data_IF_489055955493
#
_entry.id   IF_489055955493
#
_cell.length_a   1.000
_cell.length_b   1.000
_cell.length_c   1.000
_cell.angle_alpha   90.00
_cell.angle_beta   90.00
_cell.angle_gamma   90.00
#
_symmetry.space_group_name_H-M   'P 1'
#
loop_
_entity.id
_entity.type
_entity.pdbx_description
1 polymer ?
#
# COMPACT_ATOMS: atom_id res chain seq x y z
N UNK A 1 -49.69 -26.39 -39.45
CA UNK A 1 -48.82 -25.46 -38.84
C UNK A 1 -48.88 -24.99 -37.11
N UNK A 2 -48.13 -25.84 -36.67
CA UNK A 2 -47.67 -26.26 -34.85
C UNK A 2 -46.50 -25.07 -34.65
N UNK A 3 -47.56 -24.06 -33.96
CA UNK A 3 -46.14 -23.05 -33.42
C UNK A 3 -45.64 -23.83 -31.62
N UNK A 4 -44.81 -24.55 -31.53
CA UNK A 4 -43.52 -24.81 -30.37
C UNK A 4 -43.21 -23.57 -29.64
N UNK A 5 -43.79 -23.59 -28.49
CA UNK A 5 -43.65 -21.89 -27.91
C UNK A 5 -42.82 -22.39 -26.72
N UNK A 6 -41.09 -22.05 -26.63
CA UNK A 6 -40.07 -22.52 -26.27
C UNK A 6 -39.90 -21.71 -24.79
N UNK A 7 -40.10 -22.38 -23.71
CA UNK A 7 -39.95 -21.77 -22.58
C UNK A 7 -39.04 -21.55 -21.67
N UNK A 8 -38.12 -20.13 -21.99
CA UNK A 8 -36.82 -19.98 -21.42
C UNK A 8 -36.92 -19.58 -19.97
N UNK A 9 -36.45 -21.01 -19.07
CA UNK A 9 -36.28 -21.01 -17.72
C UNK A 9 -35.05 -20.09 -17.76
N UNK A 10 -35.34 -18.99 -17.00
CA UNK A 10 -34.32 -17.73 -16.48
C UNK A 10 -33.79 -18.23 -15.07
N UNK A 11 -32.54 -19.01 -14.46
CA UNK A 11 -32.09 -19.05 -13.23
C UNK A 11 -31.65 -17.91 -13.12
N UNK A 12 -32.35 -17.13 -12.09
CA UNK A 12 -32.31 -16.47 -11.34
C UNK A 12 -31.64 -17.19 -9.91
N UNK A 13 -30.31 -16.94 -9.99
CA UNK A 13 -29.10 -17.35 -8.75
C UNK A 13 -29.31 -16.59 -7.75
N UNK A 14 -30.10 -16.40 -7.17
CA UNK A 14 -30.34 -15.75 -5.56
C UNK A 14 -29.03 -15.90 -4.53
N UNK A 15 -27.90 -14.99 -5.01
CA UNK A 15 -26.91 -14.67 -4.36
C UNK A 15 -27.40 -14.36 -2.75
N UNK A 16 -27.76 -15.23 -1.87
CA UNK A 16 -28.16 -14.65 -0.73
C UNK A 16 -26.44 -14.78 0.65
N UNK A 17 -26.98 -13.47 0.91
CA UNK A 17 -25.43 -12.89 1.62
C UNK A 17 -25.17 -14.35 2.73
N UNK A 18 -23.79 -15.03 2.87
CA UNK A 18 -23.81 -15.88 3.29
C UNK A 18 -23.33 -15.39 4.90
N UNK A 19 -24.83 -15.08 5.68
CA UNK A 19 -24.45 -14.88 7.30
C UNK A 19 -23.39 -15.69 7.89
N UNK A 20 -22.56 -15.23 8.45
CA UNK A 20 -21.53 -16.18 9.10
C UNK A 20 -22.43 -16.76 10.41
N UNK A 21 -22.29 -18.16 9.90
CA UNK A 21 -23.17 -19.28 11.05
C UNK A 21 -22.27 -18.87 12.58
N UNK A 22 -23.34 -18.31 12.98
CA UNK A 22 -22.97 -18.28 15.06
C UNK A 22 -23.08 -19.70 15.24
N UNK A 23 -21.39 -20.64 15.99
CA UNK A 23 -21.60 -21.49 16.56
C UNK A 23 -22.01 -21.81 18.00
N UNK A 24 -23.21 -22.17 18.34
CA UNK A 24 -24.30 -21.98 19.23
C UNK A 24 -23.57 -23.30 20.10
N UNK A 25 -22.94 -23.09 21.07
CA UNK A 25 -23.28 -23.94 22.05
C UNK A 25 -23.09 -23.35 23.52
N UNK A 26 -24.53 -22.54 23.64
CA UNK A 26 -25.18 -21.45 24.44
C UNK A 26 -24.22 -21.86 26.19
N UNK A 27 -24.33 -23.03 26.11
CA UNK A 27 -23.98 -23.48 27.73
C UNK A 27 -22.73 -23.06 28.19
N UNK A 28 -21.90 -22.86 27.25
CA UNK A 28 -20.75 -22.87 27.32
C UNK A 28 -19.94 -21.18 26.63
N UNK A 29 -19.97 -21.08 25.59
CA UNK A 29 -20.23 -19.98 24.93
C UNK A 29 -20.82 -19.72 23.44
N UNK A 30 -20.81 -18.32 23.01
CA UNK A 30 -20.51 -18.35 21.27
C UNK A 30 -19.11 -17.54 21.24
N UNK A 31 -19.43 -18.04 19.45
CA UNK A 31 -18.54 -17.08 18.70
C UNK A 31 -18.64 -16.93 17.60
N UNK A 32 -17.86 -16.08 17.12
CA UNK A 32 -17.69 -15.48 15.17
C UNK A 32 -16.51 -15.26 14.41
N UNK A 33 -16.35 -15.73 13.75
CA UNK A 33 -15.42 -15.49 12.70
C UNK A 33 -15.25 -14.40 12.03
N UNK A 34 -14.51 -13.66 12.13
CA UNK A 34 -13.92 -12.48 11.60
C UNK A 34 -12.45 -12.43 10.63
N UNK A 35 -13.02 -11.96 9.49
CA UNK A 35 -11.47 -10.94 8.69
C UNK A 35 -11.68 -9.59 7.81
N UNK A 36 -10.70 -9.03 8.33
CA UNK A 36 -10.85 -7.57 7.14
C UNK A 36 -10.99 -7.42 6.34
N UNK A 37 -11.15 -6.37 6.17
CA UNK A 37 -11.80 -5.94 4.69
C UNK A 37 -12.40 -6.69 3.84
N UNK A 38 -13.44 -7.01 4.54
CA UNK A 38 -14.89 -7.67 3.95
C UNK A 38 -15.05 -9.36 3.08
N UNK A 39 -13.52 -10.36 4.37
CA UNK A 39 -12.97 -10.90 3.77
C UNK A 39 -11.85 -11.04 2.43
N UNK A 40 -10.78 -10.02 2.42
CA UNK A 40 -10.07 -10.17 1.35
C UNK A 40 -8.95 -9.66 2.24
N UNK A 41 -7.72 -10.55 1.76
CA UNK A 41 -6.40 -10.31 2.43
C UNK A 41 -5.79 -9.84 1.27
N UNK A 42 -5.36 -8.54 1.37
CA UNK A 42 -4.24 -7.89 0.61
C UNK A 42 -2.71 -7.55 1.30
N UNK A 43 -1.70 -8.83 0.18
CA UNK A 43 -0.54 -8.93 0.81
C UNK A 43 0.24 -7.74 0.84
N UNK A 44 -0.23 -6.85 0.21
CA UNK A 44 0.72 -5.32 0.21
C UNK A 44 0.26 -4.69 1.81
N UNK A 45 -0.51 -4.98 2.14
CA UNK A 45 -1.22 -4.22 3.68
C UNK A 45 -0.54 -5.67 4.99
N UNK A 46 -0.22 -6.53 4.73
CA UNK A 46 0.54 -7.49 5.70
C UNK A 46 1.70 -7.16 5.14
N UNK A 47 2.62 -7.31 4.05
CA UNK A 47 4.09 -7.28 3.82
C UNK A 47 4.50 -5.83 4.46
N UNK A 48 3.55 -5.03 4.30
CA UNK A 48 4.44 -3.16 4.68
C UNK A 48 4.29 -3.41 6.33
N UNK A 49 3.24 -3.71 6.77
CA UNK A 49 3.02 -3.66 8.57
C UNK A 49 4.07 -5.33 9.34
N UNK A 50 4.52 -5.51 8.26
CA UNK A 50 5.52 -7.03 8.60
C UNK A 50 6.50 -6.72 9.65
N UNK A 51 6.76 -5.53 10.18
CA UNK A 51 7.90 -4.69 10.68
C UNK A 51 7.57 -4.73 11.98
N UNK A 52 8.41 -5.04 13.14
CA UNK A 52 8.14 -4.98 14.53
C UNK A 52 7.10 -3.71 15.13
N UNK A 53 6.20 -4.44 15.22
CA UNK A 53 4.76 -3.41 15.95
C UNK A 53 5.43 -3.14 17.43
N UNK A 54 5.48 -1.56 17.68
CA UNK A 54 5.95 -1.13 18.60
C UNK A 54 5.12 -1.22 19.98
N UNK A 55 5.25 -1.53 21.38
CA UNK A 55 4.38 -2.18 22.27
C UNK A 55 2.84 -1.36 22.39
N UNK A 56 1.88 -1.68 21.14
CA UNK A 56 0.27 -1.10 21.42
C UNK A 56 0.11 -1.14 22.62
N UNK A 57 -0.79 -0.64 23.21
CA UNK A 57 -1.37 -0.92 24.62
C UNK A 57 -2.69 -1.41 24.29
N UNK A 58 -3.19 -2.64 23.89
CA UNK A 58 -4.15 -3.11 23.95
C UNK A 58 -5.51 -2.84 24.58
N UNK A 59 -7.08 -2.88 24.04
CA UNK A 59 -7.85 -2.66 24.76
C UNK A 59 -8.41 -3.81 26.01
N UNK A 60 -8.64 -3.65 26.82
CA UNK A 60 -9.19 -5.26 28.10
C UNK A 60 -9.75 -6.31 27.32
N UNK A 61 -10.16 -6.16 26.48
CA UNK A 61 -11.54 -6.88 25.70
C UNK A 61 -10.68 -7.00 24.51
N UNK A 62 -9.30 -7.14 24.41
CA UNK A 62 -8.64 -7.21 23.24
C UNK A 62 -7.49 -8.29 23.27
N UNK A 63 -7.53 -9.44 22.58
CA UNK A 63 -5.97 -10.52 22.91
C UNK A 63 -5.03 -10.77 21.67
N UNK A 64 -3.86 -10.52 21.48
CA UNK A 64 -2.84 -11.43 20.85
C UNK A 64 -2.66 -10.33 19.75
N UNK A 65 -2.20 -10.04 17.99
CA UNK A 65 -2.05 -9.46 17.35
C UNK A 65 -2.93 -7.77 17.22
N UNK A 66 -2.04 -6.93 18.06
CA UNK A 66 -2.23 -5.28 17.76
C UNK A 66 -2.74 -5.51 15.96
N UNK A 67 -2.16 -5.62 15.33
CA UNK A 67 -2.10 -5.83 13.66
C UNK A 67 -4.02 -6.55 13.14
N UNK A 68 -4.48 -7.52 13.83
CA UNK A 68 -4.51 -8.09 13.74
C UNK A 68 -6.00 -7.93 12.20
N UNK A 69 -5.76 -9.23 11.08
CA UNK A 69 -6.54 -9.04 10.52
C UNK A 69 -7.55 -9.89 10.37
N UNK A 70 -7.13 -11.12 10.83
CA UNK A 70 -8.38 -12.43 11.66
C UNK A 70 -8.17 -12.67 12.75
N UNK A 71 -9.77 -12.27 13.60
CA UNK A 71 -10.19 -12.97 14.74
C UNK A 71 -11.36 -13.29 14.56
N UNK A 72 -11.06 -13.57 15.81
CA UNK A 72 -12.68 -14.32 16.84
C UNK A 72 -12.88 -13.97 17.53
N UNK A 73 -14.07 -13.44 17.35
CA UNK A 73 -15.59 -12.72 18.56
C UNK A 73 -16.07 -13.89 19.07
N UNK A 74 -16.17 -13.54 20.78
CA UNK A 74 -16.24 -14.81 21.55
C UNK A 74 -17.33 -14.04 23.33
N UNK A 75 -18.25 -14.60 23.45
CA UNK A 75 -18.68 -13.77 24.58
C UNK A 75 -18.59 -15.47 25.54
N UNK A 76 -18.38 -15.22 27.00
CA UNK A 76 -18.53 -16.46 27.62
C UNK A 76 -19.51 -16.61 28.54
N UNK A 77 -20.28 -17.49 28.86
CA UNK A 77 -21.43 -17.80 29.81
C UNK A 77 -20.67 -17.92 31.05
N UNK A 78 -19.42 -18.14 31.65
CA UNK A 78 -18.21 -18.41 32.85
C UNK A 78 -17.43 -17.10 32.87
N UNK A 79 -17.10 -16.71 33.73
CA UNK A 79 -15.77 -16.08 34.19
C UNK A 79 -15.18 -16.79 34.29
N UNK A 80 -13.38 -16.35 33.61
CA UNK A 80 -12.14 -16.66 33.54
C UNK A 80 -12.26 -18.54 32.82
N UNK A 81 -12.57 -17.94 31.84
CA UNK A 81 -12.99 -19.04 30.76
C UNK A 81 -11.93 -19.36 29.96
N UNK A 82 -11.51 -20.28 29.71
CA UNK A 82 -9.81 -20.92 29.23
C UNK A 82 -10.08 -20.92 27.72
N UNK A 83 -9.72 -20.37 26.79
CA UNK A 83 -10.35 -20.24 25.53
C UNK A 83 -8.99 -20.39 24.96
N UNK A 84 -9.13 -21.58 23.60
CA UNK A 84 -7.93 -21.80 22.70
C UNK A 84 -8.58 -21.55 21.26
N UNK A 85 -7.59 -20.65 20.37
CA UNK A 85 -8.14 -20.39 19.13
C UNK A 85 -7.12 -21.20 18.06
N UNK A 86 -7.42 -21.84 17.10
CA UNK A 86 -6.73 -22.06 16.14
C UNK A 86 -7.08 -21.77 14.79
N UNK A 87 -6.17 -20.83 14.06
CA UNK A 87 -6.45 -20.11 12.73
C UNK A 87 -5.69 -20.65 11.27
N UNK A 88 -5.99 -21.27 10.35
CA UNK A 88 -5.55 -21.37 9.39
C UNK A 88 -5.77 -20.97 7.89
N UNK A 89 -4.85 -20.06 7.28
CA UNK A 89 -5.05 -19.82 6.13
C UNK A 89 -4.68 -20.37 4.92
N UNK A 90 -5.44 -21.20 4.34
CA UNK A 90 -4.87 -22.27 3.38
C UNK A 90 -4.02 -21.95 2.74
N UNK A 91 -2.69 -22.78 2.62
CA UNK A 91 -1.46 -22.62 1.33
C UNK A 91 -0.94 -20.89 1.77
N UNK A 92 -1.51 -20.10 2.52
CA UNK A 92 -0.90 -18.96 2.35
C UNK A 92 -0.20 -18.26 4.15
N UNK A 93 -0.58 -19.38 5.07
CA UNK A 93 0.13 -19.08 6.46
C UNK A 93 0.07 -20.73 7.19
N UNK A 94 1.17 -20.75 7.89
CA UNK A 94 1.26 -21.65 8.83
C UNK A 94 -0.08 -21.78 9.99
N UNK A 95 -0.79 -23.33 10.40
CA UNK A 95 -1.39 -22.75 11.65
C UNK A 95 -0.58 -21.40 13.11
N UNK A 96 -1.64 -20.86 13.04
CA UNK A 96 -1.33 -20.19 13.93
C UNK A 96 -2.57 -20.03 15.13
N UNK A 97 -1.72 -20.19 16.57
CA UNK A 97 -2.86 -19.92 17.35
C UNK A 97 -3.09 -19.33 18.63
N UNK A 98 -3.39 -18.90 19.40
CA UNK A 98 -3.80 -18.42 20.69
C UNK A 98 -4.53 -18.76 21.74
N UNK A 99 -3.84 -18.48 23.01
CA UNK A 99 -4.88 -18.94 24.38
C UNK A 99 -4.61 -17.50 25.38
N UNK A 100 -5.98 -17.60 25.63
CA UNK A 100 -6.59 -16.62 26.06
C UNK A 100 -6.98 -16.98 27.66
N UNK A 101 -7.21 -16.17 28.68
CA UNK A 101 -8.22 -16.58 29.51
C UNK A 101 -9.50 -14.80 29.47
N UNK A 102 -10.57 -15.06 29.50
CA UNK A 102 -11.64 -13.89 29.50
C UNK A 102 -11.91 -14.07 30.72
N UNK A 103 -11.72 -12.61 31.25
CA UNK A 103 -12.23 -12.81 33.14
C UNK A 103 -13.61 -12.66 33.40
N UNK A 104 -14.27 -11.95 32.53
CA UNK A 104 -15.86 -11.47 32.63
C UNK A 104 -16.80 -12.53 31.80
N UNK A 105 -17.82 -12.82 32.24
CA UNK A 105 -18.95 -13.73 31.76
C UNK A 105 -19.65 -12.60 30.77
N UNK A 106 -20.07 -13.23 29.74
CA UNK A 106 -21.02 -12.29 29.14
C UNK A 106 -20.79 -10.80 28.58
N UNK A 107 -19.55 -10.68 28.64
CA UNK A 107 -18.71 -9.58 27.90
C UNK A 107 -18.00 -10.33 26.48
N UNK A 108 -18.22 -9.11 25.49
CA UNK A 108 -17.40 -9.25 24.17
C UNK A 108 -16.04 -9.74 23.95
N UNK A 109 -15.21 -10.39 23.72
CA UNK A 109 -13.53 -10.48 23.54
C UNK A 109 -13.20 -10.87 21.81
N UNK A 110 -12.24 -9.91 21.86
CA UNK A 110 -11.46 -10.12 20.41
C UNK A 110 -10.42 -10.46 20.61
N UNK A 111 -10.26 -11.71 19.81
CA UNK A 111 -9.20 -12.96 20.28
C UNK A 111 -8.33 -12.48 18.67
N UNK A 112 -7.70 -12.58 18.62
CA UNK A 112 -6.49 -12.18 16.92
C UNK A 112 -5.00 -12.63 17.29
N UNK A 113 -5.37 -14.19 16.86
CA UNK A 113 -3.50 -14.75 16.65
C UNK A 113 -2.90 -14.49 16.11
N UNK A 114 -1.49 -14.20 16.30
CA UNK A 114 -0.68 -13.66 15.41
C UNK A 114 -0.26 -14.99 14.01
N UNK A 115 -0.77 -14.44 12.74
CA UNK A 115 -1.00 -15.74 12.03
C UNK A 115 0.77 -15.34 10.98
N UNK A 116 1.46 -16.49 11.25
CA UNK A 116 2.32 -16.70 9.89
C UNK A 116 2.12 -16.95 8.64
N UNK A 117 2.09 -15.81 8.03
CA UNK A 117 1.78 -15.79 6.46
C UNK A 117 3.45 -15.73 6.04
N UNK A 118 3.20 -16.52 4.95
CA UNK A 118 4.02 -17.20 3.87
C UNK A 118 4.39 -15.67 3.14
N UNK A 119 5.52 -14.99 3.51
CA UNK A 119 6.10 -13.58 2.93
C UNK A 119 6.29 -13.61 1.83
N UNK A 120 7.17 -14.77 2.08
CA UNK A 120 7.51 -14.96 -0.26
C UNK A 120 6.35 -15.47 -1.19
N UNK A 121 5.55 -16.05 -0.86
CA UNK A 121 4.01 -16.15 -1.43
C UNK A 121 3.34 -15.07 -1.52
N UNK A 122 3.38 -14.33 -0.19
CA UNK A 122 2.35 -13.00 -0.52
C UNK A 122 3.20 -11.90 -1.77
N UNK A 123 4.70 -11.95 -1.41
CA UNK A 123 5.11 -10.67 -2.28
C UNK A 123 4.75 -11.17 -3.61
N UNK A 124 5.03 -12.48 -4.30
CA UNK A 124 4.83 -13.23 -5.41
C UNK A 124 3.62 -13.12 -6.38
N UNK A 125 2.35 -12.96 -5.03
CA UNK A 125 0.86 -12.90 -5.49
C UNK A 125 0.67 -11.72 -6.63
N UNK A 126 0.62 -11.95 -8.09
CA UNK A 126 0.05 -11.06 -9.39
C UNK A 126 -1.08 -10.61 -9.66
N UNK A 127 -2.09 -11.70 -9.06
CA UNK A 127 -3.25 -11.91 -9.63
C UNK A 127 -4.14 -12.28 -8.02
N UNK A 128 -5.46 -11.88 -8.33
CA UNK A 128 -6.30 -12.02 -7.52
C UNK A 128 -6.70 -14.18 -7.38
N UNK A 129 -6.34 -14.71 -6.36
CA UNK A 129 -7.12 -16.26 -6.07
C UNK A 129 -7.96 -16.39 -5.43
N UNK A 130 -8.94 -17.23 -5.14
CA UNK A 130 -9.75 -17.34 -4.08
C UNK A 130 -8.83 -18.38 -2.88
N UNK A 131 -9.06 -18.55 -1.57
CA UNK A 131 -8.83 -18.93 -0.40
C UNK A 131 -9.95 -19.37 0.29
N UNK A 132 -9.22 -19.96 1.33
CA UNK A 132 -10.29 -20.00 2.86
C UNK A 132 -9.65 -19.95 4.02
N UNK A 133 -10.24 -19.80 5.20
CA UNK A 133 -9.50 -19.22 6.40
C UNK A 133 -10.41 -20.55 7.21
N UNK A 134 -9.55 -21.44 8.21
CA UNK A 134 -10.28 -22.56 9.00
C UNK A 134 -9.99 -21.80 10.37
N UNK A 135 -11.32 -21.89 11.42
CA UNK A 135 -11.09 -21.74 12.15
C UNK A 135 -11.74 -22.78 13.07
N UNK A 136 -10.56 -22.75 14.54
CA UNK A 136 -11.54 -23.57 15.45
C UNK A 136 -10.92 -22.60 16.65
N UNK A 137 -12.11 -23.34 17.67
CA UNK A 137 -12.28 -22.68 19.08
C UNK A 137 -12.80 -23.77 20.14
N UNK A 138 -11.94 -23.78 21.02
CA UNK A 138 -12.19 -24.64 22.16
C UNK A 138 -12.40 -23.60 23.77
N UNK A 139 -13.37 -23.70 24.94
CA UNK A 139 -13.45 -23.38 25.91
C UNK A 139 -13.82 -24.00 26.89
N UNK A 140 -12.68 -24.34 27.67
CA UNK A 140 -12.68 -24.83 29.02
C UNK A 140 -12.21 -26.38 28.69
N UNK A 141 -11.77 -26.16 27.46
CA UNK A 141 -11.12 -27.92 26.89
C UNK A 141 -12.40 -27.98 26.03
N UNK A 142 -13.54 -27.95 25.98
CA UNK A 142 -14.82 -28.61 25.42
C UNK A 142 -14.40 -27.65 23.57
N UNK A 143 -14.96 -28.74 22.81
CA UNK A 143 -15.06 -28.12 21.41
C UNK A 143 -16.26 -27.34 21.28
N UNK A 144 -16.08 -26.43 20.89
CA UNK A 144 -17.04 -25.10 20.27
C UNK A 144 -17.51 -25.22 18.46
N UNK A 145 -16.79 -26.50 17.67
CA UNK A 145 -16.74 -26.50 16.49
C UNK A 145 -15.78 -25.66 15.58
N UNK A 146 -15.80 -25.72 14.51
CA UNK A 146 -15.44 -25.19 13.57
C UNK A 146 -16.18 -24.47 12.40
N UNK A 147 -15.28 -23.02 11.86
CA UNK A 147 -16.03 -22.44 10.67
C UNK A 147 -14.62 -21.76 10.13
N UNK A 148 -15.05 -22.19 8.36
CA UNK A 148 -14.39 -21.90 7.23
C UNK A 148 -15.11 -20.46 6.41
N UNK A 149 -14.32 -19.86 6.89
CA UNK A 149 -14.59 -18.78 5.73
C UNK A 149 -13.73 -18.62 4.31
N UNK A 150 -15.00 -18.78 3.37
CA UNK A 150 -14.06 -18.11 1.76
C UNK A 150 -13.39 -16.95 2.04
N UNK A 151 -12.60 -16.16 1.47
CA UNK A 151 -12.02 -15.55 1.25
C UNK A 151 -11.08 -14.82 0.02
N UNK A 152 -10.88 -13.63 -0.82
CA UNK A 152 -10.30 -13.69 -2.00
C UNK A 152 -8.82 -12.99 -1.40
N UNK A 153 -7.98 -13.44 -1.75
CA UNK A 153 -6.64 -12.80 -1.80
C UNK A 153 -6.40 -12.19 -3.11
N UNK A 154 -6.05 -10.43 -2.58
CA UNK A 154 -5.52 -9.94 -3.68
C UNK A 154 -3.85 -10.06 -4.23
N UNK A 155 -3.78 -9.11 -5.30
CA UNK A 155 -2.40 -8.73 -5.91
C UNK A 155 -1.49 -8.34 -4.82
N UNK A 156 -0.18 -8.52 -4.84
CA UNK A 156 0.74 -7.77 -4.19
C UNK A 156 1.03 -6.36 -4.56
N UNK A 157 0.04 -6.37 -5.81
CA UNK A 157 -0.29 -4.43 -6.07
C UNK A 157 -1.21 -4.24 -5.63
N UNK A 158 -2.03 -4.67 -5.05
CA UNK A 158 -3.63 -3.46 -4.72
C UNK A 158 -2.95 -3.43 -3.11
N UNK A 159 -3.31 -1.80 -2.94
CA UNK A 159 -2.94 -1.11 -1.66
C UNK A 159 -4.73 -0.85 -1.47
N UNK A 160 -4.97 -1.26 0.15
CA UNK A 160 -6.04 -1.16 0.34
C UNK A 160 -6.42 -0.08 0.99
N UNK A 161 -6.56 0.98 0.41
CA UNK A 161 -6.20 2.89 0.91
C UNK A 161 -6.97 3.49 1.72
N UNK A 162 -8.29 3.02 1.79
CA UNK A 162 -9.18 2.98 2.62
C UNK A 162 -10.65 2.11 2.55
N UNK A 163 -10.93 1.88 3.94
CA UNK A 163 -12.13 1.19 4.17
C UNK A 163 -13.18 1.83 4.86
N UNK A 164 -14.31 1.39 4.36
CA UNK A 164 -15.66 2.10 5.04
C UNK A 164 -15.96 1.85 5.94
N UNK A 165 -16.07 0.31 6.78
CA UNK A 165 -15.42 -0.89 8.44
C UNK A 165 -14.48 -1.75 8.02
N UNK A 166 -13.86 -1.35 9.92
CA UNK A 166 -13.05 -2.17 9.84
C UNK A 166 -13.57 -3.46 10.95
N UNK A 167 -12.48 -4.44 11.10
CA UNK A 167 -12.62 -5.23 12.73
C UNK A 167 -12.86 -4.15 13.90
N UNK A 168 -12.11 -2.63 14.02
CA UNK A 168 -12.07 -2.12 14.94
C UNK A 168 -13.02 -1.31 15.17
N UNK A 169 -14.00 -1.51 14.30
CA UNK A 169 -15.51 -0.37 14.45
C UNK A 169 -15.05 1.12 13.58
N UNK A 170 -15.59 1.22 12.28
CA UNK A 170 -15.83 2.33 12.03
C UNK A 170 -14.80 2.38 10.74
N UNK A 171 -14.36 3.47 9.62
CA UNK A 171 -14.36 4.09 8.19
C UNK A 171 -12.41 3.35 9.47
N UNK A 172 -11.77 2.84 7.94
CA UNK A 172 -10.32 3.04 8.26
C UNK A 172 -9.44 3.59 7.06
N UNK A 173 -8.21 4.79 7.52
CA UNK A 173 -7.56 4.88 6.37
C UNK A 173 -6.25 4.78 6.26
N UNK A 174 -5.75 3.82 5.32
CA UNK A 174 -4.62 3.03 5.00
C UNK A 174 -4.08 4.22 4.12
N UNK A 175 -3.93 5.24 3.47
CA UNK A 175 -2.94 5.37 2.52
C UNK A 175 -1.48 5.24 2.90
N UNK A 176 -1.17 5.44 4.18
CA UNK A 176 -0.20 5.20 4.79
C UNK A 176 0.82 3.63 4.09
N UNK A 177 0.09 2.83 3.59
CA UNK A 177 0.64 1.20 3.26
C UNK A 177 1.11 2.03 2.16
N UNK A 178 0.96 3.52 0.98
CA UNK A 178 1.79 3.59 -0.41
C UNK A 178 3.15 3.54 0.28
N UNK A 179 3.62 3.78 1.54
CA UNK A 179 5.28 4.11 1.94
C UNK A 179 5.55 2.81 1.74
N UNK A 180 4.76 1.20 1.53
CA UNK A 180 5.51 0.06 1.60
C UNK A 180 5.83 0.23 -0.14
N UNK A 181 5.70 0.54 -0.91
CA UNK A 181 6.27 0.32 -2.00
C UNK A 181 7.44 1.30 -2.38
N UNK A 182 7.69 2.46 -1.95
CA UNK A 182 8.85 3.04 -2.14
C UNK A 182 9.98 1.89 -1.39
N UNK A 183 11.01 1.49 -2.24
CA UNK A 183 11.80 0.64 -2.09
C UNK A 183 13.34 0.79 -2.50
N UNK A 184 14.04 1.43 -1.85
CA UNK A 184 15.21 1.95 -1.79
C UNK A 184 16.21 1.01 -2.17
N UNK A 185 15.98 -0.35 -1.84
CA UNK A 185 16.88 -1.78 -1.88
C UNK A 185 16.82 -1.84 -3.23
N UNK A 186 16.12 -1.90 -4.17
CA UNK A 186 15.72 -2.48 -4.98
C UNK A 186 16.76 -2.18 -6.23
N UNK A 187 17.04 -3.70 -6.90
CA UNK A 187 18.60 -3.74 -7.58
C UNK A 187 18.16 -2.63 -8.60
N UNK A 188 17.21 -2.28 -9.12
CA UNK A 188 17.27 -1.62 -10.50
C UNK A 188 17.22 -0.14 -9.70
N UNK A 189 17.43 0.22 -8.77
CA UNK A 189 18.00 1.76 -8.65
C UNK A 189 19.19 1.71 -8.58
N UNK A 190 20.01 0.69 -8.36
CA UNK A 190 21.40 1.04 -8.41
C UNK A 190 21.69 1.15 -9.68
N UNK A 191 21.11 0.27 -10.89
CA UNK A 191 21.84 0.59 -12.31
C UNK A 191 20.87 2.30 -12.24
N UNK A 192 19.72 2.36 -12.63
CA UNK A 192 19.34 3.91 -12.22
C UNK A 192 20.09 4.88 -12.45
N UNK A 193 21.10 4.86 -10.67
CA UNK A 193 21.82 5.81 -10.21
C UNK A 193 23.26 6.06 -11.30
N UNK A 194 23.99 5.11 -11.64
CA UNK A 194 24.85 4.38 -12.44
C UNK A 194 24.47 5.35 -13.80
N UNK A 195 23.52 5.03 -14.42
CA UNK A 195 22.62 5.66 -16.14
C UNK A 195 22.98 7.13 -15.53
N UNK A 196 22.47 7.83 -14.53
CA UNK A 196 22.12 9.21 -14.18
C UNK A 196 23.39 9.85 -14.20
N UNK A 197 24.45 9.27 -13.39
CA UNK A 197 25.81 9.33 -13.69
C UNK A 197 26.53 9.54 -15.28
N UNK A 198 26.21 8.69 -15.95
CA UNK A 198 26.68 8.89 -17.09
C UNK A 198 25.90 10.33 -18.21
N UNK A 199 25.37 11.01 -17.78
CA UNK A 199 24.66 12.28 -18.46
C UNK A 199 25.36 13.50 -17.93
N UNK A 200 25.99 13.51 -16.79
CA UNK A 200 26.94 14.23 -15.78
C UNK A 200 26.86 15.42 -15.54
N UNK A 201 25.14 15.37 -15.40
CA UNK A 201 24.21 16.37 -14.55
C UNK A 201 24.81 17.06 -13.14
N UNK A 202 25.54 15.38 -12.44
CA UNK A 202 26.24 15.67 -11.15
C UNK A 202 27.36 15.11 -11.08
N UNK A 203 28.09 14.88 -10.60
CA UNK A 203 29.42 14.04 -10.61
C UNK A 203 29.09 12.62 -9.59
N UNK A 204 28.51 13.00 -8.75
CA UNK A 204 27.98 11.71 -7.46
C UNK A 204 26.63 12.50 -6.88
N UNK A 205 26.30 11.27 -6.35
CA UNK A 205 25.06 11.69 -5.14
C UNK A 205 25.66 11.49 -4.17
N UNK A 206 25.13 12.70 -3.18
CA UNK A 206 25.84 12.66 -2.02
C UNK A 206 24.81 13.28 -1.04
N UNK A 207 23.14 13.10 -1.09
CA UNK A 207 22.15 13.47 -0.68
C UNK A 207 22.23 15.06 0.11
N UNK A 208 22.19 15.08 1.46
CA UNK A 208 21.92 16.62 1.99
C UNK A 208 23.97 16.91 2.19
N UNK A 209 24.72 16.15 2.14
CA UNK A 209 26.30 16.94 1.85
C UNK A 209 26.24 18.00 1.03
N UNK A 210 25.35 18.74 0.47
CA UNK A 210 25.07 20.49 -0.52
C UNK A 210 23.99 21.17 -0.24
N UNK A 211 24.18 22.53 -1.06
CA UNK A 211 23.03 23.29 -1.16
C UNK A 211 21.81 22.65 -1.49
N UNK A 212 20.95 23.45 -1.27
CA UNK A 212 19.46 23.30 -1.83
C UNK A 212 19.61 23.18 -3.57
N UNK A 213 20.41 23.61 -4.24
CA UNK A 213 20.45 23.74 -5.43
C UNK A 213 21.20 22.58 -6.02
N UNK A 214 22.14 21.77 -5.12
CA UNK A 214 22.67 20.67 -5.55
C UNK A 214 21.80 19.82 -5.21
N UNK A 215 20.98 19.65 -4.41
CA UNK A 215 19.95 18.84 -3.92
C UNK A 215 19.15 18.37 -4.76
N UNK A 216 18.84 19.69 -5.56
CA UNK A 216 18.02 19.98 -6.42
C UNK A 216 18.47 19.45 -7.97
N UNK A 217 19.70 19.61 -8.44
CA UNK A 217 20.56 18.95 -9.34
C UNK A 217 20.57 17.34 -9.53
N UNK A 218 20.49 16.52 -8.16
CA UNK A 218 20.50 14.89 -7.87
C UNK A 218 19.29 14.79 -8.28
N UNK A 219 18.34 15.22 -7.85
CA UNK A 219 16.62 15.18 -8.55
C UNK A 219 16.94 15.30 -9.88
N UNK A 220 17.15 16.28 -10.04
CA UNK A 220 17.16 16.23 -12.16
C UNK A 220 17.78 15.33 -12.89
N UNK A 221 19.26 14.70 -12.36
CA UNK A 221 19.92 14.10 -12.49
C UNK A 221 18.83 11.96 -12.59
N UNK A 222 18.27 11.99 -11.46
CA UNK A 222 17.54 10.78 -11.64
C UNK A 222 16.21 11.35 -12.69
N UNK A 223 16.06 12.68 -12.74
CA UNK A 223 14.59 13.31 -13.73
C UNK A 223 15.00 12.75 -15.38
N UNK A 224 16.30 13.25 -15.62
CA UNK A 224 16.77 13.09 -16.81
C UNK A 224 16.87 10.99 -17.39
N UNK A 225 17.39 10.62 -16.14
CA UNK A 225 17.53 9.30 -16.76
C UNK A 225 16.37 8.58 -16.70
N UNK A 226 15.21 8.87 -15.76
CA UNK A 226 14.10 8.33 -16.39
C UNK A 226 13.42 8.58 -17.40
N UNK A 227 13.50 9.99 -17.98
CA UNK A 227 13.25 10.53 -18.81
C UNK A 227 14.15 9.69 -20.68
N UNK A 228 15.43 9.24 -20.66
CA UNK A 228 15.71 9.08 -21.14
C UNK A 228 15.40 6.87 -21.61
N UNK A 229 15.46 6.48 -20.50
CA UNK A 229 14.57 5.01 -20.38
C UNK A 229 13.45 5.18 -20.67
N UNK A 230 12.84 6.47 -21.93
CA UNK A 230 11.50 6.83 -22.25
C UNK A 230 10.20 5.99 -21.51
N UNK A 231 10.76 6.23 -19.86
CA UNK A 231 9.25 6.37 -19.14
C UNK A 231 8.49 7.06 -19.40
N UNK A 232 6.86 6.88 -19.37
CA UNK A 232 5.96 8.02 -19.66
C UNK A 232 5.14 7.92 -19.08
N UNK A 233 3.94 8.79 -18.59
CA UNK A 233 2.73 8.39 -17.70
C UNK A 233 1.96 7.97 -18.67
N UNK A 234 1.39 6.79 -17.75
CA UNK A 234 0.35 6.36 -18.43
C UNK A 234 -0.70 6.08 -17.84
N UNK A 235 -2.25 6.61 -17.90
CA UNK A 235 -3.50 6.31 -17.13
C UNK A 235 -3.86 4.67 -17.32
N UNK A 236 -3.50 3.82 -17.86
CA UNK A 236 -4.31 2.66 -18.73
C UNK A 236 -2.97 1.94 -16.85
N UNK A 237 -3.55 1.51 -15.84
CA UNK A 237 -3.24 1.04 -15.10
C UNK A 237 -4.40 -0.49 -15.22
N UNK A 238 -3.89 -1.63 -14.94
CA UNK A 238 -4.81 -2.83 -14.41
C UNK A 238 -5.83 -2.31 -13.20
N UNK A 239 -6.88 -1.66 -13.20
CA UNK A 239 -7.79 -1.40 -12.09
C UNK A 239 -7.85 -2.77 -11.40
N UNK A 240 -7.23 -2.50 -9.72
CA UNK A 240 -7.48 -2.87 -8.72
C UNK A 240 -9.28 -3.61 -8.93
N UNK A 241 -9.27 -4.89 -8.89
CA UNK A 241 -10.30 -5.62 -8.97
C UNK A 241 -11.44 -4.94 -8.18
N UNK A 242 -12.33 -4.57 -8.06
CA UNK A 242 -13.25 -4.21 -7.30
C UNK A 242 -13.61 -4.97 -6.11
N UNK A 243 -13.83 -4.18 -4.72
CA UNK A 243 -14.07 -4.95 -3.74
C UNK A 243 -15.96 -5.59 -4.07
N UNK A 244 -16.16 -7.04 -3.93
CA UNK A 244 -17.63 -7.13 -3.71
C UNK A 244 -18.48 -6.45 -3.03
N UNK A 245 -17.74 -5.77 -1.89
CA UNK A 245 -19.08 -5.30 -0.93
C UNK A 245 -18.53 -3.93 -1.28
N UNK A 246 -18.17 -2.98 -2.28
CA UNK A 246 -18.24 -2.05 -2.52
C UNK A 246 -17.66 -1.13 -0.92
N UNK A 247 -17.27 -1.26 -0.02
CA UNK A 247 -16.63 -0.53 1.21
C UNK A 247 -15.09 -1.10 0.96
N UNK A 248 -14.29 -1.41 0.53
CA UNK A 248 -13.00 -1.52 0.53
C UNK A 248 -12.40 -0.72 -0.60
N UNK A 249 -11.81 0.33 -0.78
CA UNK A 249 -11.21 1.27 -2.00
C UNK A 249 -9.86 1.17 -1.90
N UNK A 250 -9.30 0.02 -2.99
CA UNK A 250 -8.18 -0.16 -3.21
C UNK A 250 -7.81 0.66 -4.91
N UNK A 251 -6.04 0.53 -4.74
CA UNK A 251 -5.87 1.47 -5.70
C UNK A 251 -4.67 -0.12 -6.29
N UNK A 252 -4.48 -0.20 -7.57
CA UNK A 252 -3.68 -0.73 -7.77
C UNK A 252 -1.96 -0.14 -8.35
N UNK A 253 -0.88 -0.33 -7.43
CA UNK A 253 0.83 0.23 -8.08
C UNK A 253 1.34 -0.55 -8.28
N UNK A 254 2.26 -0.31 -9.43
CA UNK A 254 3.12 -0.96 -9.59
C UNK A 254 4.84 -0.70 -9.40
N UNK A 255 5.47 -2.06 -9.24
CA UNK A 255 6.44 -2.04 -8.09
C UNK A 255 7.72 -1.56 -9.76
N UNK A 256 8.78 -1.26 -8.82
CA UNK A 256 9.75 -0.15 -9.66
C UNK A 256 10.59 -1.20 -10.41
N UNK A 257 10.33 -2.32 -10.61
CA UNK A 257 10.58 -4.01 -11.97
C UNK A 257 9.46 -3.10 -12.73
N UNK A 258 8.28 -3.36 -12.79
CA UNK A 258 7.45 -2.84 -13.49
C UNK A 258 7.02 -2.01 -13.99
N UNK A 259 7.60 -0.62 -13.40
CA UNK A 259 7.36 0.59 -13.89
C UNK A 259 8.62 0.89 -14.87
N UNK A 260 9.36 0.16 -14.69
CA UNK A 260 10.74 0.42 -15.49
C UNK A 260 11.05 -0.71 -17.07
N UNK A 261 10.70 -1.81 -16.82
CA UNK A 261 10.38 -2.89 -17.56
C UNK A 261 9.13 -2.34 -18.95
N UNK A 262 8.19 -1.70 -18.17
CA UNK A 262 6.87 -1.57 -19.29
C UNK A 262 7.24 -0.14 -20.02
N UNK A 263 8.05 0.75 -19.11
CA UNK A 263 8.46 2.12 -19.53
C UNK A 263 6.80 2.70 -18.98
N UNK A 264 6.78 2.01 -18.11
CA UNK A 264 4.72 3.03 -17.77
C UNK A 264 4.92 3.39 -16.34
N UNK A 265 4.48 4.45 -16.44
CA UNK A 265 3.65 4.58 -14.61
C UNK A 265 3.18 5.82 -15.16
N UNK A 266 2.16 5.56 -13.36
CA UNK A 266 0.58 6.40 -13.74
C UNK A 266 1.01 7.05 -12.16
N UNK A 267 0.83 8.17 -11.69
CA UNK A 267 0.86 9.42 -11.29
C UNK A 267 1.43 8.89 -9.43
N UNK A 268 1.05 7.81 -8.88
CA UNK A 268 1.21 6.86 -7.56
C UNK A 268 2.70 5.95 -8.36
N UNK A 269 2.54 5.15 -9.22
CA UNK A 269 3.78 4.40 -9.42
C UNK A 269 4.76 5.44 -9.70
N UNK A 270 5.39 6.60 -10.75
CA UNK A 270 6.05 7.98 -10.81
C UNK A 270 6.45 8.35 -9.25
N UNK A 271 5.32 8.37 -8.78
CA UNK A 271 5.91 9.05 -7.36
C UNK A 271 6.51 8.34 -6.19
N UNK A 272 5.78 6.78 -6.24
CA UNK A 272 6.90 5.56 -5.53
C UNK A 272 8.66 5.75 -5.96
N UNK A 273 7.99 5.15 -7.56
CA UNK A 273 9.37 5.43 -8.18
C UNK A 273 10.48 5.92 -7.62
N UNK A 274 10.00 7.47 -7.88
CA UNK A 274 11.12 8.78 -7.46
C UNK A 274 11.23 8.72 -6.27
N UNK A 275 10.58 8.37 -5.35
CA UNK A 275 10.97 8.42 -4.08
C UNK A 275 11.69 7.28 -3.54
N UNK A 276 11.58 6.04 -3.89
CA UNK A 276 12.37 5.00 -3.75
C UNK A 276 14.30 5.34 -4.40
N UNK A 277 14.22 6.07 -5.35
CA UNK A 277 15.34 6.30 -5.96
C UNK A 277 16.34 7.75 -4.80
N UNK A 278 15.28 8.68 -4.74
CA UNK A 278 15.66 10.04 -3.85
C UNK A 278 16.34 8.78 -1.99
N UNK A 279 15.26 7.93 -1.78
CA UNK A 279 15.43 7.52 -0.17
C UNK A 279 16.75 6.76 -0.18
N UNK A 280 16.88 6.17 -1.49
CA UNK A 280 18.32 5.76 -1.35
C UNK A 280 19.40 6.39 -1.75
N UNK A 281 19.77 7.54 -1.78
CA UNK A 281 20.72 8.53 -1.72
C UNK A 281 21.03 9.71 -0.51
N UNK A 282 20.04 9.12 0.49
CA UNK A 282 19.97 9.92 1.68
C UNK A 282 18.90 11.56 1.10
N UNK A 283 17.77 11.67 0.22
CA UNK A 283 17.16 13.17 0.10
C UNK A 283 15.85 12.33 0.61
N UNK A 284 15.06 12.74 1.42
CA UNK A 284 14.00 12.22 2.49
C UNK A 284 12.60 12.61 1.34
N UNK A 285 11.93 11.61 0.93
CA UNK A 285 10.88 12.16 0.12
C UNK A 285 9.45 11.69 1.12
N UNK A 286 8.52 12.42 0.18
CA UNK A 286 6.66 12.49 0.53
C UNK A 286 5.94 11.98 -0.87
N UNK A 287 5.07 11.85 0.11
CA UNK A 287 4.04 11.26 -1.10
C UNK A 287 3.00 12.14 -0.66
N UNK A 288 2.43 13.02 -1.62
CA UNK A 288 1.80 14.29 -1.58
C UNK A 288 0.50 13.43 -2.36
N UNK A 289 -1.11 13.00 -1.25
CA UNK A 289 -2.26 12.43 -1.92
C UNK A 289 -3.06 14.11 -1.93
N UNK A 290 -3.77 13.72 -2.77
CA UNK A 290 -5.02 14.75 -3.46
C UNK A 290 -6.17 13.64 -3.90
N UNK A 291 -7.43 14.44 -4.05
CA UNK A 291 -8.60 13.64 -4.30
C UNK A 291 -7.93 13.15 -6.14
N UNK A 292 -8.25 11.65 -6.22
CA UNK A 292 -7.88 10.76 -7.85
C UNK A 292 -6.40 11.19 -8.13
N UNK A 293 -5.31 11.84 -7.31
CA UNK A 293 -3.79 12.27 -7.35
C UNK A 293 -3.10 12.21 -6.64
N UNK A 294 -1.69 12.22 -7.02
CA UNK A 294 -0.82 11.42 -6.33
C UNK A 294 0.82 12.27 -6.95
N UNK A 295 1.61 13.13 -6.13
CA UNK A 295 2.72 13.54 -6.72
C UNK A 295 3.71 13.02 -5.96
N UNK A 296 5.02 13.87 -6.23
CA UNK A 296 6.32 13.58 -5.04
C UNK A 296 6.95 15.07 -4.58
N UNK A 297 6.71 15.02 -3.10
CA UNK A 297 7.64 16.62 -2.41
C UNK A 297 9.04 15.61 -1.84
N UNK A 298 10.14 16.91 -1.55
CA UNK A 298 11.12 16.37 -1.14
C UNK A 298 11.61 17.22 -0.37
N UNK A 299 12.78 16.77 0.55
CA UNK A 299 13.39 17.95 1.33
C UNK A 299 14.42 18.35 0.52
N UNK A 300 14.51 20.06 0.42
CA UNK A 300 16.19 20.61 -0.36
C UNK A 300 17.33 20.36 0.92
N UNK A 301 16.97 20.31 2.53
CA UNK A 301 17.81 19.95 3.14
C UNK A 301 17.31 18.99 4.75
N UNK A 302 18.51 18.68 5.19
CA UNK A 302 18.37 17.78 6.46
C UNK A 302 17.39 17.88 7.71
N UNK A 303 17.35 19.69 7.78
CA UNK A 303 16.53 20.12 9.07
C UNK A 303 14.84 20.47 8.41
N UNK A 304 14.74 19.81 7.01
CA UNK A 304 13.25 19.79 6.82
C UNK A 304 12.87 21.40 6.82
N UNK A 305 13.45 22.16 6.57
CA UNK A 305 13.61 23.38 6.19
C UNK A 305 13.14 24.33 5.14
N UNK A 306 13.07 23.76 4.33
CA UNK A 306 12.49 23.46 2.49
C UNK A 306 12.11 22.52 2.03
N UNK A 307 11.06 22.20 1.10
CA UNK A 307 10.35 21.62 0.90
C UNK A 307 10.04 22.07 -0.42
N UNK A 308 10.33 20.71 -1.84
CA UNK A 308 10.32 20.83 -3.11
C UNK A 308 9.41 20.01 -3.38
N UNK A 309 8.31 19.97 -4.85
CA UNK A 309 7.69 19.38 -5.14
C UNK A 309 7.68 18.77 -6.80
N UNK A 310 7.35 18.04 -7.30
CA UNK A 310 7.88 17.60 -8.20
C UNK A 310 6.44 16.57 -9.06
N UNK A 311 6.13 17.00 -10.05
CA UNK A 311 5.01 16.38 -10.88
C UNK A 311 5.59 15.27 -11.88
N UNK A 312 5.27 14.07 -11.40
CA UNK A 312 6.04 12.91 -11.44
C UNK A 312 5.32 12.25 -13.03
N UNK A 313 3.95 12.57 -13.54
CA UNK A 313 3.33 12.64 -14.48
C UNK A 313 3.59 13.03 -15.88
N UNK A 314 4.81 14.47 -15.26
CA UNK A 314 4.69 14.88 -16.24
C UNK A 314 6.35 14.31 -17.44
N UNK A 315 6.81 13.25 -16.81
CA UNK A 315 8.00 12.88 -17.29
C UNK A 315 7.89 11.96 -18.59
N UNK A 316 8.42 12.38 -19.46
CA UNK A 316 8.22 12.23 -20.94
C UNK A 316 7.26 12.93 -21.93
N UNK A 317 6.28 13.81 -20.68
CA UNK A 317 5.55 14.60 -22.00
C UNK A 317 6.27 15.70 -22.93
N UNK A 318 6.05 15.09 -23.83
CA UNK A 318 6.79 16.55 -25.03
C UNK A 318 8.07 16.71 -25.32
N UNK A 319 9.04 14.78 -25.26
CA UNK A 319 9.54 14.87 -25.50
C UNK A 319 9.78 14.61 -26.90
N UNK A 320 10.33 15.53 -27.74
CA UNK A 320 10.76 15.27 -29.22
C UNK A 320 12.33 15.41 -29.69
N UNK A 321 13.00 14.52 -29.53
CA UNK A 321 14.32 14.70 -30.21
C UNK A 321 14.50 15.85 -30.58
N UNK A 322 15.08 17.07 -30.84
CA UNK A 322 16.12 17.45 -31.93
C UNK A 322 15.39 19.18 -31.60
N UNK A 323 15.05 19.84 -31.36
CA UNK A 323 14.20 21.52 -31.09
C UNK A 323 14.17 21.72 -29.99
N UNK A 324 15.29 22.71 -29.70
CA UNK A 324 15.26 23.46 -28.50
C UNK A 324 16.63 24.29 -28.40
N UNK A 325 16.69 25.66 -28.48
CA UNK A 325 17.62 26.48 -28.75
C UNK A 325 17.50 27.44 -27.14
N UNK A 326 17.58 26.01 -26.34
CA UNK A 326 17.40 27.13 -24.53
C UNK A 326 19.24 26.96 -24.46
N UNK A 327 19.63 28.50 -23.91
CA UNK A 327 20.93 28.94 -23.51
C UNK A 327 21.10 27.69 -22.07
N UNK A 328 21.84 27.69 -21.49
CA UNK A 328 21.91 26.80 -20.33
C UNK A 328 23.26 27.42 -19.67
N UNK A 329 23.41 27.31 -18.48
CA UNK A 329 24.30 28.08 -17.47
C UNK A 329 25.74 26.71 -17.82
N UNK A 330 27.04 27.21 -17.07
CA UNK A 330 27.48 26.82 -17.37
C UNK A 330 28.17 25.11 -17.32
N UNK A 331 27.65 25.02 -16.30
CA UNK A 331 27.54 23.48 -15.95
C UNK A 331 26.78 22.37 -16.46
N UNK A 332 26.33 22.62 -17.53
CA UNK A 332 25.69 21.50 -18.32
C UNK A 332 25.44 21.78 -19.88
N UNK A 333 26.39 20.38 -20.33
CA UNK A 333 26.49 20.38 -21.58
C UNK A 333 25.88 18.74 -22.12
N UNK A 334 25.25 19.05 -23.32
CA UNK A 334 24.58 19.42 -24.14
C UNK A 334 23.30 19.60 -24.25
N UNK A 335 22.49 20.42 -25.49
CA UNK A 335 21.22 20.60 -25.76
C UNK A 335 20.08 19.67 -25.33
N UNK A 336 20.27 18.57 -25.28
CA UNK A 336 19.58 17.74 -24.86
C UNK A 336 19.07 17.81 -22.82
N UNK A 337 20.39 18.32 -22.18
CA UNK A 337 19.96 18.35 -21.06
C UNK A 337 19.41 19.22 -20.37
N UNK A 338 19.26 20.40 -21.75
CA UNK A 338 18.72 21.85 -21.67
C UNK A 338 16.66 22.00 -21.92
N UNK A 339 16.58 20.57 -22.81
CA UNK A 339 15.29 20.62 -22.60
C UNK A 339 14.57 19.87 -21.27
N UNK A 340 15.59 18.98 -21.15
CA UNK A 340 15.06 17.92 -20.07
C UNK A 340 14.91 18.94 -18.95
N UNK A 341 15.82 19.84 -18.55
CA UNK A 341 16.30 20.73 -17.62
C UNK A 341 14.68 21.53 -17.89
N UNK A 342 14.41 22.08 -18.88
CA UNK A 342 13.22 23.05 -19.18
C UNK A 342 11.94 22.52 -18.28
N UNK A 343 11.46 20.78 -19.30
CA UNK A 343 10.63 19.92 -18.77
C UNK A 343 10.55 19.65 -17.00
N UNK A 344 11.79 19.41 -16.57
CA UNK A 344 11.82 19.37 -14.95
C UNK A 344 11.13 20.35 -13.75
N UNK A 345 11.82 21.89 -14.59
CA UNK A 345 11.25 23.11 -14.07
C UNK A 345 9.94 23.17 -13.93
N UNK A 346 9.24 22.86 -15.20
CA UNK A 346 8.28 23.02 -15.56
C UNK A 346 7.00 22.36 -14.22
N UNK A 347 7.45 20.90 -14.41
CA UNK A 347 7.35 19.74 -13.24
C UNK A 347 7.05 20.02 -12.38
N UNK A 348 8.01 21.10 -11.32
CA UNK A 348 8.27 21.87 -10.01
C UNK A 348 7.00 22.74 -10.39
N UNK A 349 7.32 23.65 -10.62
CA UNK A 349 6.49 24.46 -10.81
C UNK A 349 4.86 24.07 -10.32
N UNK A 350 4.54 23.63 -11.27
CA UNK A 350 3.24 22.56 -11.25
C UNK A 350 2.85 22.03 -9.84
N UNK A 351 3.60 21.41 -9.77
CA UNK A 351 3.56 20.48 -8.53
C UNK A 351 3.54 21.66 -7.01
N UNK A 352 4.24 22.91 -7.04
CA UNK A 352 4.44 23.56 -6.02
C UNK A 352 3.22 24.27 -6.34
N UNK A 353 2.25 24.96 -8.01
CA UNK A 353 1.22 25.42 -7.41
C UNK A 353 -0.02 24.65 -7.14
N UNK A 354 0.34 23.51 -7.66
CA UNK A 354 -0.94 22.16 -7.46
C UNK A 354 -0.86 22.42 -5.16
N UNK A 355 0.56 21.97 -4.84
CA UNK A 355 0.67 22.27 -3.66
C UNK A 355 0.22 23.35 -3.07
N UNK A 356 0.59 24.67 -2.76
CA UNK A 356 0.35 25.64 -2.77
C UNK A 356 -1.33 26.19 -2.06
N UNK A 357 -2.35 25.88 -4.02
CA UNK A 357 -3.53 26.28 -4.34
C UNK A 357 -4.15 25.22 -3.71
N UNK A 358 -4.33 23.66 -3.81
CA UNK A 358 -4.79 23.12 -3.05
C UNK A 358 -4.69 22.30 -1.87
N UNK A 359 -3.77 21.61 -1.73
CA UNK A 359 -3.18 20.50 -0.89
C UNK A 359 -3.10 21.65 0.22
N UNK A 360 -2.12 22.34 0.51
CA UNK A 360 -1.52 22.88 1.57
C UNK A 360 -2.91 23.58 2.58
N UNK A 361 -4.07 24.17 2.10
CA UNK A 361 -5.47 25.21 2.48
C UNK A 361 -5.97 23.49 3.36
N UNK A 362 -6.37 22.43 1.96
CA UNK A 362 -6.85 21.29 2.66
C UNK A 362 -6.34 20.47 3.76
N UNK A 363 -5.02 20.78 3.78
CA UNK A 363 -4.21 19.81 5.24
C UNK A 363 -4.60 20.71 6.29
N UNK A 364 -4.36 22.40 5.97
CA UNK A 364 -4.50 23.21 7.57
C UNK A 364 -6.38 22.93 7.82
N UNK A 365 -7.38 22.39 7.17
CA UNK A 365 -8.23 22.25 7.39
C UNK A 365 -8.77 20.49 7.89
N UNK A 366 -7.57 19.81 7.62
CA UNK A 366 -7.97 18.46 8.13
C UNK A 366 -8.62 17.88 7.41
N UNK A 367 -8.75 17.78 6.06
CA UNK A 367 -10.13 17.49 4.89
C UNK A 367 -8.81 15.69 4.33
N UNK A 368 -9.82 14.63 4.91
CA UNK A 368 -9.13 13.84 4.90
C UNK A 368 -9.02 13.13 3.37
N UNK A 369 -9.17 13.51 2.62
CA UNK A 369 -8.94 13.09 0.95
C UNK A 369 -7.32 13.43 0.52
N UNK A 370 -6.85 14.28 1.68
CA UNK A 370 -5.16 15.45 1.75
C UNK A 370 -4.32 14.35 2.16
N UNK A 371 -3.17 14.00 2.30
CA UNK A 371 -2.13 13.71 3.20
C UNK A 371 -0.65 14.09 2.39
N UNK A 372 0.11 13.79 3.43
CA UNK A 372 1.48 14.12 3.69
C UNK A 372 1.74 12.77 3.86
N UNK A 373 2.76 11.91 3.24
CA UNK A 373 2.92 10.57 3.31
C UNK A 373 4.75 10.75 3.73
N UNK A 374 5.14 11.18 5.02
CA UNK A 374 6.60 11.27 4.91
C UNK A 374 6.86 9.63 5.39
N UNK A 375 8.39 9.05 3.99
CA UNK A 375 8.43 7.94 4.12
C UNK A 375 9.49 7.70 5.33
N UNK A 376 10.34 8.63 6.06
CA UNK A 376 11.07 8.38 6.74
C UNK A 376 10.57 8.31 8.11
N UNK A 377 9.67 9.42 8.32
CA UNK A 377 8.98 8.95 9.31
C UNK A 377 7.67 7.75 9.57
N UNK A 378 7.27 6.95 8.39
CA UNK A 378 6.12 5.95 7.97
C UNK A 378 6.98 4.71 8.65
N UNK A 379 8.67 4.92 7.75
CA UNK A 379 9.73 3.71 8.48
C UNK A 379 10.65 3.43 10.07
N UNK A 380 10.20 4.66 10.94
CA UNK A 380 10.56 4.74 11.83
C UNK A 380 9.36 4.43 12.53
N UNK A 381 7.89 4.60 12.07
CA UNK A 381 7.10 3.55 12.23
C UNK A 381 6.70 2.79 12.14
N UNK A 382 7.67 1.96 11.85
CA UNK A 382 7.44 -0.01 11.37
C UNK A 382 6.94 -0.43 10.04
N UNK A 383 6.52 0.71 8.83
CA UNK A 383 6.58 0.62 7.93
C UNK A 383 7.25 0.22 6.75
N UNK A 384 7.31 -1.50 6.52
CA UNK A 384 8.55 -1.42 5.96
C UNK A 384 8.22 -2.00 3.90
N UNK A 385 9.43 -1.70 3.49
CA UNK A 385 9.46 -2.08 2.08
C UNK A 385 8.97 -3.32 1.73
N UNK A 386 8.12 -3.74 1.15
CA UNK A 386 7.37 -4.38 0.29
C UNK A 386 8.20 -5.34 -0.11
N UNK A 387 9.07 -6.47 -0.13
CA UNK A 387 9.61 -6.93 -0.82
C UNK A 387 9.54 -7.71 -1.97
N UNK A 388 10.06 -7.32 -3.01
CA UNK A 388 9.69 -7.99 -4.02
C UNK A 388 11.49 -8.49 -4.71
N UNK A 389 10.94 -10.30 -4.85
CA UNK A 389 11.85 -11.34 -4.76
C UNK A 389 12.37 -11.04 -6.27
N UNK A 390 13.84 -10.53 -6.72
CA UNK A 390 14.62 -10.36 -7.77
C UNK A 390 14.34 -11.57 -9.16
N UNK A 391 14.02 -11.04 -9.46
CA UNK A 391 13.86 -11.67 -11.25
C UNK A 391 15.17 -12.04 -11.42
#
# INVERSE_FOLDING_TARGET
MKKTIGILCVLVSLCLPIYSQQHLNPEVATWEAKFEFDNELYPSYVLARSGPTDKVKLPSDYFGDPAGFVEVWIVSSVPNAQVHVEIKVEGWASPSELDATLPEAGKRYRLAPYVRYDFARLAETNQSYPGTVDYSVRVNGIDLGKEMLSIRIRSANDVPFYAETSLSGGPVDNKYIFAGFVNESHPSIQVLLQEALKWKAVNSFSGYQTDAAGVRMQVFAIWNALQRRQVKYSGVTTPSASSPSGKVYSQAVRFIDESIDSQQANCVDGSVLFASILYKIGIEPLLVLKPGHMFLGYWLDENHSTVEFLETTQIGSGHQPGTSNIAFSKFLHPVELSESWAQFIKAIQYANNAYNQEVAPALRIKKAEYQLIDIAQFRKGGINAIPRPGK
#
